data_IF_543033317168
#
_entry.id   IF_543033317168
#
_cell.length_a   1.000
_cell.length_b   1.000
_cell.length_c   1.000
_cell.angle_alpha   90.00
_cell.angle_beta   90.00
_cell.angle_gamma   90.00
#
_symmetry.space_group_name_H-M   'P 1'
#
loop_
_entity.id
_entity.type
_entity.pdbx_description
1 polymer ?
#
# COMPACT_ATOMS: atom_id res chain seq x y z
N UNK A 1 -5.91 -5.32 36.36
CA UNK A 1 -6.85 -4.13 35.46
C UNK A 1 -6.55 -4.03 34.13
N UNK A 2 -7.20 -4.41 33.31
CA UNK A 2 -6.93 -4.68 31.49
C UNK A 2 -6.62 -3.23 30.98
N UNK A 3 -7.13 -2.49 31.60
CA UNK A 3 -7.46 -1.09 31.07
C UNK A 3 -5.92 -0.65 31.59
N UNK A 4 -5.16 -0.55 32.49
CA UNK A 4 -4.12 -0.44 32.63
C UNK A 4 -3.15 -0.82 32.29
N UNK A 5 -3.33 -2.31 31.50
CA UNK A 5 -2.20 -2.85 30.65
C UNK A 5 -2.20 -2.40 29.34
N UNK A 6 -2.96 -1.98 29.31
CA UNK A 6 -3.57 -1.33 27.50
C UNK A 6 -2.73 0.30 27.20
N UNK A 7 -2.95 0.69 28.46
CA UNK A 7 -1.87 2.24 28.67
C UNK A 7 -0.07 2.04 28.35
N UNK A 8 -0.04 1.08 28.96
CA UNK A 8 1.57 0.62 29.04
C UNK A 8 2.29 0.75 27.81
N UNK A 9 1.44 -0.09 27.03
CA UNK A 9 2.32 -0.20 26.02
C UNK A 9 1.34 0.27 24.68
N UNK A 10 2.06 1.45 24.33
CA UNK A 10 1.02 2.41 23.20
C UNK A 10 1.42 1.60 21.98
N UNK A 11 2.72 1.15 21.52
CA UNK A 11 3.42 0.45 20.33
C UNK A 11 2.31 -0.81 20.18
N UNK A 12 2.40 -1.65 21.39
CA UNK A 12 1.83 -3.54 21.27
C UNK A 12 0.58 -2.58 20.87
N UNK A 13 -0.32 -2.04 21.41
CA UNK A 13 -1.70 -1.34 21.55
C UNK A 13 -2.26 -0.97 19.99
N UNK A 14 -1.51 -0.33 20.02
CA UNK A 14 -1.45 0.01 17.86
C UNK A 14 -1.35 -1.01 17.14
N UNK A 15 -0.61 -1.91 17.31
CA UNK A 15 -0.50 -3.62 16.69
C UNK A 15 -1.24 -4.26 17.02
N UNK A 16 -1.95 -4.58 18.46
CA UNK A 16 -3.29 -5.66 18.68
C UNK A 16 -4.31 -4.79 17.95
N UNK A 17 -4.26 -3.40 17.80
CA UNK A 17 -5.89 -2.64 16.78
C UNK A 17 -5.43 -3.07 15.81
N UNK A 18 -4.12 -2.53 14.98
CA UNK A 18 -4.20 -3.10 13.38
C UNK A 18 -4.85 -4.64 13.20
N UNK A 19 -4.12 -5.60 14.02
CA UNK A 19 -4.57 -7.28 13.72
C UNK A 19 -6.17 -7.10 13.97
N UNK A 20 -6.72 -6.67 15.06
CA UNK A 20 -8.22 -6.96 14.88
C UNK A 20 -8.98 -6.03 14.42
N UNK A 21 -8.52 -5.06 13.68
CA UNK A 21 -8.96 -4.39 12.53
C UNK A 21 -9.05 -4.83 11.03
N UNK A 22 -7.71 -5.75 10.88
CA UNK A 22 -7.34 -6.58 9.61
C UNK A 22 -7.90 -7.55 9.98
N UNK A 23 -8.44 -8.31 11.00
CA UNK A 23 -9.25 -9.62 11.06
C UNK A 23 -11.09 -9.56 11.00
N UNK A 24 -11.34 -8.52 11.66
CA UNK A 24 -12.64 -8.30 11.66
C UNK A 24 -13.39 -7.05 10.52
N UNK A 25 -12.49 -6.13 10.16
CA UNK A 25 -13.10 -5.55 9.30
C UNK A 25 -12.45 -5.58 7.68
N UNK A 26 -12.24 -7.13 7.48
CA UNK A 26 -11.18 -7.48 6.27
C UNK A 26 -11.54 -6.84 5.23
N UNK A 27 -13.10 -6.60 4.70
CA UNK A 27 -13.56 -6.10 3.39
C UNK A 27 -13.45 -4.35 3.31
N UNK A 28 -13.14 -3.93 4.65
CA UNK A 28 -13.68 -2.08 4.68
C UNK A 28 -11.69 -2.02 4.86
N UNK A 29 -11.21 -3.10 5.33
CA UNK A 29 -9.42 -2.88 5.46
C UNK A 29 -8.59 -2.83 4.24
N UNK A 30 -9.53 -3.67 3.73
CA UNK A 30 -8.73 -4.10 1.77
C UNK A 30 -9.06 -2.78 0.77
N UNK A 31 -10.11 -2.30 1.13
CA UNK A 31 -10.59 -1.05 0.21
C UNK A 31 -9.77 -0.26 0.65
N UNK A 32 -9.70 0.07 2.57
CA UNK A 32 -8.57 1.37 2.45
C UNK A 32 -7.41 1.43 2.13
N UNK A 33 -6.85 0.26 2.71
CA UNK A 33 -5.50 -0.19 2.28
C UNK A 33 -5.36 -0.05 0.63
N UNK A 34 -6.12 -0.04 0.05
CA UNK A 34 -5.94 -0.15 -1.64
C UNK A 34 -5.98 1.45 -1.98
N UNK A 35 -7.14 2.14 -1.16
CA UNK A 35 -6.78 3.89 -1.40
C UNK A 35 -6.15 4.28 -1.12
N UNK A 36 -5.15 3.92 0.31
CA UNK A 36 -4.00 4.30 1.11
C UNK A 36 -2.95 4.04 0.66
N UNK A 37 -2.82 2.94 -0.23
CA UNK A 37 -1.66 2.05 -0.53
C UNK A 37 -0.48 3.09 -0.63
N UNK A 38 -0.54 4.24 -1.25
CA UNK A 38 0.88 4.77 -1.97
C UNK A 38 1.66 5.03 -0.94
N UNK A 39 0.19 5.58 0.47
CA UNK A 39 0.72 6.47 1.82
C UNK A 39 1.39 5.23 2.70
N UNK A 40 0.33 3.95 2.23
CA UNK A 40 0.84 3.19 3.43
C UNK A 40 2.71 2.48 2.94
N UNK A 41 2.97 2.36 1.34
CA UNK A 41 4.25 1.98 1.10
C UNK A 41 5.52 2.87 1.47
N UNK A 42 4.98 4.58 1.23
CA UNK A 42 6.03 5.34 1.58
C UNK A 42 6.19 5.32 2.91
N UNK A 43 5.12 5.05 4.13
CA UNK A 43 5.61 5.20 5.21
C UNK A 43 6.43 3.90 5.50
N UNK A 44 6.41 2.70 5.50
CA UNK A 44 6.88 1.27 5.03
C UNK A 44 8.34 1.57 4.81
N UNK A 45 8.66 2.39 3.40
CA UNK A 45 10.00 2.21 3.16
C UNK A 45 10.51 3.40 3.71
N UNK A 46 10.10 4.79 4.25
CA UNK A 46 10.84 5.40 5.06
C UNK A 46 10.97 4.77 6.53
N UNK A 47 10.37 3.40 7.32
CA UNK A 47 10.75 3.38 8.36
C UNK A 47 11.70 2.35 8.23
N UNK A 48 11.57 1.70 7.06
CA UNK A 48 13.28 0.71 6.79
C UNK A 48 14.14 1.18 6.05
N UNK A 49 14.15 2.73 5.72
CA UNK A 49 15.03 3.64 5.26
C UNK A 49 15.73 3.09 4.26
N UNK A 50 14.73 2.65 3.13
CA UNK A 50 14.70 2.14 1.97
C UNK A 50 14.08 2.77 1.08
N UNK A 51 15.06 4.14 0.08
CA UNK A 51 14.35 5.16 -0.77
C UNK A 51 15.19 5.27 -1.83
N UNK A 52 14.60 5.67 -3.22
CA UNK A 52 13.66 6.68 -3.36
C UNK A 52 12.35 5.50 -3.58
N UNK A 53 11.05 5.84 -3.56
CA UNK A 53 9.73 5.47 -3.77
C UNK A 53 9.50 6.14 -5.57
N UNK A 54 9.24 5.11 -6.19
CA UNK A 54 9.19 5.83 -7.57
C UNK A 54 8.32 4.89 -8.30
N UNK A 55 7.14 5.87 -9.23
CA UNK A 55 6.05 5.08 -9.88
C UNK A 55 6.83 5.79 -11.57
N UNK A 56 6.27 4.07 -12.21
CA UNK A 56 6.70 4.66 -13.77
C UNK A 56 5.44 4.03 -14.43
N UNK A 57 5.16 4.41 -15.54
CA UNK A 57 4.58 4.49 -16.17
C UNK A 57 4.93 3.18 -17.66
N UNK A 58 4.45 2.25 -17.22
CA UNK A 58 4.98 1.51 -18.21
C UNK A 58 4.08 1.22 -19.46
N UNK A 59 2.95 1.35 -19.16
CA UNK A 59 2.13 1.58 -20.72
C UNK A 59 0.74 1.79 -20.29
N UNK A 60 0.37 2.23 -21.46
CA UNK A 60 -0.99 2.25 -21.67
C UNK A 60 -1.70 1.60 -23.05
N UNK A 61 -3.01 1.47 -22.95
CA UNK A 61 -3.83 0.31 -23.39
C UNK A 61 -5.09 0.66 -23.43
N UNK A 62 -5.64 0.41 -24.67
CA UNK A 62 -7.48 0.95 -24.96
C UNK A 62 -7.57 2.14 -25.88
N UNK A 63 -8.78 2.55 -25.82
CA UNK A 63 -9.49 3.38 -26.73
C UNK A 63 -9.45 4.50 -25.69
N UNK A 64 -9.44 6.02 -26.02
CA UNK A 64 -9.98 7.11 -25.21
C UNK A 64 -10.76 7.24 -24.51
N UNK A 65 -11.77 6.69 -24.72
CA UNK A 65 -13.33 6.67 -23.32
C UNK A 65 -12.99 5.57 -22.50
N UNK A 66 -12.22 4.99 -22.59
CA UNK A 66 -11.65 3.19 -21.88
C UNK A 66 -10.47 2.91 -22.05
N UNK A 67 -9.46 3.88 -21.80
CA UNK A 67 -7.92 3.92 -21.44
C UNK A 67 -7.48 2.96 -20.13
N UNK A 68 -6.47 2.34 -20.06
CA UNK A 68 -5.88 1.60 -18.99
C UNK A 68 -4.43 1.60 -18.93
N UNK A 69 -4.20 2.27 -17.84
CA UNK A 69 -2.65 2.64 -17.81
C UNK A 69 -1.96 1.47 -16.68
N UNK A 70 -0.61 1.06 -17.26
CA UNK A 70 0.18 0.11 -16.44
C UNK A 70 1.05 0.86 -15.71
N UNK A 71 1.31 0.73 -14.12
CA UNK A 71 2.78 1.45 -13.47
C UNK A 71 3.09 0.22 -12.91
N UNK A 72 4.68 0.39 -13.09
CA UNK A 72 5.59 0.14 -11.86
C UNK A 72 5.70 0.61 -11.05
N UNK A 73 6.29 0.03 -9.45
CA UNK A 73 6.51 0.79 -8.72
C UNK A 73 7.65 0.29 -8.53
N UNK A 74 8.98 1.00 -7.72
CA UNK A 74 10.24 1.03 -8.10
C UNK A 74 10.82 1.33 -6.34
N UNK A 75 11.57 0.91 -5.52
CA UNK A 75 11.72 1.01 -4.34
C UNK A 75 13.32 0.87 -4.52
N UNK A 76 14.15 2.06 -4.17
CA UNK A 76 15.33 1.74 -3.56
C UNK A 76 16.35 1.42 -5.84
N UNK A 77 15.52 1.48 -6.74
CA UNK A 77 15.61 0.80 -8.13
C UNK A 77 15.35 -0.28 -8.78
N UNK A 78 14.45 -1.00 -7.98
CA UNK A 78 14.17 -2.03 -7.98
C UNK A 78 12.36 -2.31 -8.04
N UNK A 79 11.75 -3.34 -9.11
CA UNK A 79 10.89 -3.08 -9.02
C UNK A 79 10.07 -3.98 -7.99
N UNK A 80 9.06 -3.35 -7.05
CA UNK A 80 8.51 -4.15 -6.23
C UNK A 80 6.76 -4.54 -6.31
N UNK A 81 6.10 -3.89 -7.41
CA UNK A 81 4.86 -4.33 -7.80
C UNK A 81 4.59 -3.51 -9.21
N UNK A 82 3.45 -4.24 -9.37
CA UNK A 82 2.68 -3.59 -11.38
C UNK A 82 1.18 -3.34 -10.65
N UNK A 83 0.75 -2.62 -11.29
CA UNK A 83 -0.35 -2.01 -11.26
C UNK A 83 -1.15 -1.57 -12.51
N UNK A 84 -2.62 -1.83 -12.41
CA UNK A 84 -3.20 -1.22 -13.46
C UNK A 84 -4.43 -0.56 -13.00
N UNK A 85 -4.90 0.46 -14.17
CA UNK A 85 -6.04 1.44 -13.70
C UNK A 85 -6.64 2.07 -14.79
N UNK A 86 -7.57 2.92 -14.71
CA UNK A 86 -8.36 3.77 -15.69
C UNK A 86 -7.59 4.96 -15.75
N UNK A 87 -6.89 5.00 -14.39
CA UNK A 87 -6.63 6.68 -14.53
C UNK A 87 -4.83 6.66 -13.93
N UNK A 88 -4.20 7.11 -14.17
CA UNK A 88 -2.69 6.80 -13.64
C UNK A 88 -2.82 6.71 -12.44
N UNK A 89 -3.57 7.92 -11.40
CA UNK A 89 -3.67 7.36 -10.28
C UNK A 89 -3.82 5.56 -9.51
N UNK A 90 -5.41 5.60 -10.33
CA UNK A 90 -5.10 4.20 -10.00
C UNK A 90 -4.37 3.21 -9.96
N UNK A 91 -3.78 3.29 -11.30
CA UNK A 91 -2.71 2.43 -11.33
C UNK A 91 -1.75 2.36 -10.37
N UNK A 92 -1.12 3.69 -9.93
CA UNK A 92 0.01 4.08 -8.91
C UNK A 92 -0.40 3.20 -7.92
N UNK A 93 -2.13 3.24 -7.14
CA UNK A 93 -2.44 2.15 -6.08
C UNK A 93 -2.51 1.74 -6.12
N UNK A 94 -2.53 0.49 -7.54
CA UNK A 94 -2.52 -0.55 -7.95
C UNK A 94 -1.36 -1.54 -7.88
N UNK A 95 -0.22 -0.44 -8.18
CA UNK A 95 1.20 -0.66 -7.57
C UNK A 95 1.94 -0.99 -6.54
N UNK A 96 1.11 -0.20 -5.43
CA UNK A 96 1.48 0.42 -4.37
C UNK A 96 0.95 -0.86 -3.41
N UNK A 97 -0.27 -1.28 -3.80
CA UNK A 97 -0.63 -2.75 -3.06
C UNK A 97 -0.22 -3.81 -3.45
N UNK A 98 0.24 -4.24 -4.47
CA UNK A 98 1.14 -5.38 -5.11
C UNK A 98 1.87 -5.15 -4.00
N UNK A 99 2.43 -4.28 -3.81
CA UNK A 99 3.98 -4.23 -3.27
C UNK A 99 3.62 -4.58 -2.08
N UNK A 100 3.14 -3.93 -1.04
CA UNK A 100 3.03 -4.05 0.43
C UNK A 100 2.27 -5.78 0.66
N UNK A 101 1.41 -6.25 -0.86
CA UNK A 101 1.20 -7.35 -0.36
C UNK A 101 2.32 -8.61 -0.23
N UNK A 102 2.81 -8.09 -1.65
CA UNK A 102 4.43 -9.35 -1.72
C UNK A 102 5.47 -8.85 -0.78
N UNK A 103 5.63 -7.58 -0.83
CA UNK A 103 6.35 -7.55 0.83
C UNK A 103 8.21 -7.74 0.28
N UNK A 104 8.34 -7.58 -1.02
CA UNK A 104 9.63 -7.44 -1.82
C UNK A 104 10.67 -6.74 -1.51
N UNK A 105 10.21 -5.57 -0.79
CA UNK A 105 10.99 -5.00 -0.37
C UNK A 105 12.05 -4.82 1.39
#
# INVERSE_FOLDING_TARGET
NLNAEYVYSPNLSLKIISFVLKFILNDIEHKQLFYDSKTILQEIVQEKGIQPVEYILTGESGPDHDKQFTVSVQVNGQVVGNGTGHTKKAAEQAAAYQAIQEKKF
#
